data_IF_678020883433
#
_entry.id   IF_678020883433
#
_cell.length_a   1.000
_cell.length_b   1.000
_cell.length_c   1.000
_cell.angle_alpha   90.00
_cell.angle_beta   90.00
_cell.angle_gamma   90.00
#
_symmetry.space_group_name_H-M   'P 1'
#
loop_
_entity.id
_entity.type
_entity.pdbx_description
1 polymer ?
#
# COMPACT_ATOMS: atom_id res chain seq x y z
N UNK A 1 -5.20 4.97 -13.87
CA UNK A 1 -5.77 3.51 -13.41
C UNK A 1 -6.69 3.37 -12.41
N UNK A 2 -7.71 2.77 -11.39
CA UNK A 2 -7.66 2.46 -10.32
C UNK A 2 -7.26 0.79 -9.63
N UNK A 3 -6.66 1.21 -8.90
CA UNK A 3 -6.43 -0.48 -8.73
C UNK A 3 -6.21 -0.53 -7.06
N UNK A 4 -5.90 -2.04 -6.56
CA UNK A 4 -6.16 -2.17 -4.77
C UNK A 4 -4.07 -1.88 -5.12
N UNK A 5 -3.51 -1.63 -3.75
CA UNK A 5 -2.25 -1.74 -3.50
C UNK A 5 -1.28 -2.93 -4.05
N UNK A 6 -2.28 -4.08 -3.01
CA UNK A 6 -1.80 -5.25 -3.27
C UNK A 6 -1.84 -5.60 -5.08
N UNK A 7 -2.02 -4.85 -6.02
CA UNK A 7 -2.09 -5.36 -7.22
C UNK A 7 -1.06 -4.74 -8.14
N UNK A 8 -0.55 -3.95 -7.45
CA UNK A 8 1.09 -2.94 -7.66
C UNK A 8 2.04 -4.10 -7.89
N UNK A 9 2.80 -3.82 -9.42
CA UNK A 9 3.79 -4.79 -10.04
C UNK A 9 4.51 -3.81 -9.40
N UNK A 10 5.69 -5.02 -8.88
CA UNK A 10 7.37 -4.22 -8.19
C UNK A 10 7.52 -3.12 -9.26
N UNK A 11 8.25 -2.27 -8.43
CA UNK A 11 8.76 -0.71 -9.21
C UNK A 11 7.91 0.18 -9.66
N UNK A 12 6.26 0.05 -9.46
CA UNK A 12 5.75 0.60 -10.11
C UNK A 12 5.33 1.46 -8.81
N UNK A 13 4.80 3.22 -9.13
CA UNK A 13 4.74 3.93 -8.23
C UNK A 13 3.06 4.35 -8.45
N UNK A 14 2.48 4.36 -7.25
CA UNK A 14 1.13 4.57 -7.92
C UNK A 14 0.77 5.67 -6.25
N UNK A 15 -0.60 6.19 -6.31
CA UNK A 15 -1.28 7.52 -5.46
C UNK A 15 -1.91 7.03 -4.99
N UNK A 16 -2.02 6.80 -3.23
CA UNK A 16 -3.20 6.57 -2.80
C UNK A 16 -4.48 7.33 -2.69
N UNK A 17 -5.16 6.62 -3.23
CA UNK A 17 -6.71 7.32 -3.22
C UNK A 17 -8.11 7.24 -2.13
N UNK A 18 -8.03 5.71 -1.84
CA UNK A 18 -9.52 5.74 -0.66
C UNK A 18 -8.25 4.56 0.23
N UNK A 19 -9.34 4.11 0.98
CA UNK A 19 -8.86 3.38 2.18
C UNK A 19 -10.12 2.65 2.79
N UNK A 20 -10.38 1.06 2.19
CA UNK A 20 -11.67 0.61 2.57
C UNK A 20 -11.36 -0.45 4.11
N UNK A 21 -10.84 0.41 4.86
CA UNK A 21 -10.61 -0.40 6.24
C UNK A 21 -11.03 0.27 7.22
N UNK A 22 -11.58 0.03 8.15
CA UNK A 22 -11.68 0.83 9.29
C UNK A 22 -11.11 0.04 10.61
N UNK A 23 -11.64 1.29 11.96
CA UNK A 23 -11.12 0.50 13.29
C UNK A 23 -10.01 0.77 13.19
N UNK A 24 -9.45 -0.14 14.16
CA UNK A 24 -7.66 0.41 14.50
C UNK A 24 -6.92 -0.33 13.23
N UNK A 25 -7.36 -0.95 12.72
CA UNK A 25 -6.21 -1.43 11.21
C UNK A 25 -6.51 0.29 10.33
N UNK A 26 -7.57 0.88 10.15
CA UNK A 26 -7.47 1.93 9.37
C UNK A 26 -6.66 3.12 9.98
N UNK A 27 -6.42 3.37 11.37
CA UNK A 27 -5.84 3.54 11.91
C UNK A 27 -4.21 3.88 12.16
N UNK A 28 -3.95 2.49 12.41
CA UNK A 28 -2.77 2.37 11.62
C UNK A 28 -1.92 2.64 10.57
N UNK A 29 -3.18 2.13 9.17
CA UNK A 29 -2.56 2.35 7.70
C UNK A 29 -2.15 4.07 7.86
N UNK A 30 -2.88 5.42 8.66
CA UNK A 30 -3.13 5.87 8.07
C UNK A 30 -1.78 6.51 8.92
N UNK A 31 -1.53 5.94 10.00
CA UNK A 31 -0.05 6.52 10.82
C UNK A 31 0.97 6.28 10.15
N UNK A 32 1.36 4.97 9.51
CA UNK A 32 2.53 4.50 8.37
C UNK A 32 2.58 5.62 7.38
N UNK A 33 1.19 6.57 7.13
CA UNK A 33 1.46 7.24 6.08
C UNK A 33 0.26 6.88 4.62
N UNK A 34 -0.29 6.50 5.20
CA UNK A 34 -1.14 5.99 3.65
C UNK A 34 -2.51 6.27 3.70
N UNK A 35 -2.12 7.57 3.55
CA UNK A 35 -3.05 8.46 3.18
C UNK A 35 -3.70 9.22 2.12
N UNK A 36 -4.62 9.77 1.60
CA UNK A 36 -5.34 10.36 0.46
C UNK A 36 -4.09 11.26 -0.34
N UNK A 37 -3.35 10.79 -1.16
CA UNK A 37 -2.74 11.72 -2.53
C UNK A 37 -0.90 11.31 -1.93
N UNK A 38 -0.71 10.29 -1.16
CA UNK A 38 0.43 9.78 -0.31
C UNK A 38 1.15 8.59 -1.86
N UNK A 39 2.33 9.34 -2.08
CA UNK A 39 2.88 8.72 -3.33
C UNK A 39 3.17 7.21 -2.73
N UNK A 40 3.19 5.97 -3.00
CA UNK A 40 3.75 4.50 -2.68
C UNK A 40 4.33 4.14 -4.04
N UNK A 41 5.49 3.39 -3.27
CA UNK A 41 6.29 2.53 -4.77
C UNK A 41 6.20 0.63 -3.96
N UNK A 42 6.15 0.16 -4.88
CA UNK A 42 6.07 -1.09 -4.88
C UNK A 42 7.44 -1.80 -4.69
N UNK A 43 7.98 -2.16 -3.37
CA UNK A 43 9.30 -2.20 -4.06
C UNK A 43 10.07 -3.71 -4.21
N UNK A 44 9.20 -4.67 -3.07
CA UNK A 44 9.60 -6.08 -3.66
C UNK A 44 8.54 -6.67 -2.59
N UNK A 45 8.30 -7.92 -3.43
CA UNK A 45 7.01 -8.98 -2.95
C UNK A 45 8.15 -10.11 -2.21
N UNK A 46 7.92 -10.35 -1.41
CA UNK A 46 8.51 -11.98 -1.44
C UNK A 46 8.49 -12.63 -1.80
N UNK A 47 9.61 -13.89 -1.84
CA UNK A 47 8.96 -15.18 -2.56
C UNK A 47 7.97 -15.84 -2.68
N UNK A 48 7.16 -16.23 -1.47
CA UNK A 48 5.55 -16.80 -0.66
C UNK A 48 4.82 -15.63 -1.38
N UNK A 49 5.10 -14.52 -1.75
CA UNK A 49 4.34 -13.25 -2.48
C UNK A 49 3.81 -12.23 -1.31
N UNK A 50 3.89 -12.80 0.27
CA UNK A 50 3.39 -12.02 1.01
C UNK A 50 4.54 -12.15 2.06
N UNK A 51 4.61 -11.00 3.29
CA UNK A 51 4.05 -9.83 2.82
C UNK A 51 4.98 -8.82 1.73
N UNK A 52 4.76 -7.92 1.24
CA UNK A 52 5.28 -7.17 -0.15
C UNK A 52 6.15 -5.70 0.60
N UNK A 53 6.67 -5.22 0.58
CA UNK A 53 7.91 -4.04 1.00
C UNK A 53 7.62 -2.65 -0.48
N UNK A 54 6.92 -2.20 0.53
CA UNK A 54 6.73 -0.65 0.16
C UNK A 54 7.37 0.31 0.45
N UNK A 55 7.94 1.50 -0.40
CA UNK A 55 8.55 2.90 0.03
C UNK A 55 7.46 3.65 0.41
N UNK A 56 7.08 4.21 1.43
CA UNK A 56 5.84 5.06 1.87
C UNK A 56 6.84 6.40 2.45
N UNK A 57 6.53 7.42 2.22
CA UNK A 57 7.48 8.62 2.78
C UNK A 57 8.54 8.63 3.34
N UNK A 58 9.46 7.77 2.39
CA UNK A 58 10.75 7.29 2.62
C UNK A 58 11.09 6.60 3.79
N UNK A 59 9.91 5.60 4.45
CA UNK A 59 10.36 4.95 4.77
C UNK A 59 10.11 3.22 4.00
N UNK A 60 10.59 2.25 4.17
CA UNK A 60 10.23 0.88 3.82
C UNK A 60 9.35 -0.21 4.99
N UNK A 61 8.03 -0.36 4.18
CA UNK A 61 7.40 -1.00 5.09
C UNK A 61 6.93 -2.22 4.55
N UNK A 62 6.78 -3.25 5.34
CA UNK A 62 6.32 -4.71 4.53
C UNK A 62 4.31 -4.55 5.48
N UNK A 63 4.04 -4.82 4.27
CA UNK A 63 2.54 -4.83 4.44
C UNK A 63 1.85 -5.94 4.12
N UNK A 64 0.81 -7.39 4.36
CA UNK A 64 0.52 -7.95 3.83
C UNK A 64 -0.68 -7.48 2.87
N UNK A 65 -0.70 -8.61 2.07
CA UNK A 65 -2.01 -8.22 0.75
C UNK A 65 -3.79 -8.03 1.74
N UNK A 66 -3.96 -9.04 3.04
CA UNK A 66 -4.91 -8.44 3.44
C UNK A 66 -5.54 -7.31 3.69
N UNK A 67 -4.21 -6.24 4.06
CA UNK A 67 -4.21 -5.20 4.40
C UNK A 67 -3.93 -3.83 2.91
N UNK A 68 -3.19 -4.58 2.34
CA UNK A 68 -3.24 -3.47 1.02
C UNK A 68 -4.20 -3.63 -0.36
N UNK A 69 -4.98 -4.96 -0.08
CA UNK A 69 -6.35 -5.04 -0.73
C UNK A 69 -7.28 -4.39 -0.56
N UNK A 70 -7.07 -3.50 0.51
CA UNK A 70 -8.38 -2.75 0.92
C UNK A 70 -7.63 -1.10 0.49
N UNK A 71 -6.69 -0.96 0.10
CA UNK A 71 -6.40 0.22 -0.32
C UNK A 71 -6.44 0.24 -1.93
N UNK A 72 -7.27 1.23 -2.13
CA UNK A 72 -7.05 1.69 -3.54
C UNK A 72 -6.13 2.69 -4.02
N UNK A 73 -5.56 2.66 -4.98
CA UNK A 73 -4.46 3.74 -5.31
C UNK A 73 -4.62 3.99 -6.58
N UNK A 74 -4.10 4.90 -7.29
CA UNK A 74 -3.89 5.26 -9.20
C UNK A 74 -2.65 5.45 -9.35
N UNK A 75 -2.60 4.94 -10.59
CA UNK A 75 -1.06 4.84 -11.36
C UNK A 75 -1.56 5.69 -12.53
#
# INVERSE_FOLDING_TARGET
MNTTLSSLAEGTTATVRAMNSSGSMRRRLMDMGLIEGTKVICLHRSPAGDPTAYLIRGAVIALRSEDTGKIMVET
#
